data_IF_576615388180
#
_entry.id   IF_576615388180
#
_cell.length_a   1.000
_cell.length_b   1.000
_cell.length_c   1.000
_cell.angle_alpha   90.00
_cell.angle_beta   90.00
_cell.angle_gamma   90.00
#
_symmetry.space_group_name_H-M   'P 1'
#
loop_
_entity.id
_entity.type
_entity.pdbx_description
1 polymer ?
#
# COMPACT_ATOMS: atom_id res chain seq x y z
N UNK A 1 -18.01 -54.46 46.45
CA UNK A 1 -16.48 -55.03 46.02
C UNK A 1 -16.57 -55.53 44.81
N UNK A 2 -17.94 -56.16 44.22
CA UNK A 2 -17.47 -56.61 42.62
C UNK A 2 -17.82 -55.37 41.59
N UNK A 3 -18.73 -54.64 41.53
CA UNK A 3 -18.70 -53.53 40.70
C UNK A 3 -17.36 -52.87 40.21
N UNK A 4 -16.52 -52.79 40.91
CA UNK A 4 -15.26 -52.26 40.32
C UNK A 4 -14.36 -53.06 39.41
N UNK A 5 -14.25 -53.85 39.57
CA UNK A 5 -13.79 -55.35 38.58
C UNK A 5 -14.12 -55.23 37.28
N UNK A 6 -15.07 -54.91 37.11
CA UNK A 6 -16.05 -54.39 36.03
C UNK A 6 -15.37 -53.37 35.15
N UNK A 7 -14.94 -52.39 35.94
CA UNK A 7 -14.34 -51.71 35.16
C UNK A 7 -13.21 -51.25 34.91
N UNK A 8 -12.47 -52.16 36.01
CA UNK A 8 -11.06 -52.48 35.15
C UNK A 8 -10.89 -53.30 34.21
N UNK A 9 -11.42 -54.42 33.91
CA UNK A 9 -11.73 -55.22 32.90
C UNK A 9 -12.08 -54.42 31.43
N UNK A 10 -13.19 -53.83 31.54
CA UNK A 10 -13.34 -52.55 30.78
C UNK A 10 -12.36 -51.79 30.46
N UNK A 11 -11.21 -51.13 30.89
CA UNK A 11 -10.16 -50.60 31.36
C UNK A 11 -8.85 -51.04 29.90
N UNK A 12 -8.60 -52.60 30.71
CA UNK A 12 -7.96 -53.54 29.82
C UNK A 12 -8.34 -53.77 28.33
N UNK A 13 -9.41 -54.15 28.50
CA UNK A 13 -9.88 -54.56 26.84
C UNK A 13 -9.63 -53.21 25.78
N UNK A 14 -10.00 -52.35 26.22
CA UNK A 14 -10.31 -50.75 26.00
C UNK A 14 -8.53 -50.65 25.25
N UNK A 15 -7.53 -50.57 26.68
CA UNK A 15 -6.03 -50.40 25.99
C UNK A 15 -6.14 -51.70 25.15
N UNK A 16 -6.04 -52.81 25.25
CA UNK A 16 -5.76 -54.09 24.38
C UNK A 16 -6.17 -53.55 22.98
N UNK A 17 -7.67 -53.04 22.60
CA UNK A 17 -7.82 -53.01 21.48
C UNK A 17 -7.02 -51.34 20.56
N UNK A 18 -6.92 -50.54 21.96
CA UNK A 18 -6.00 -49.20 21.24
C UNK A 18 -4.66 -49.74 20.81
N UNK A 19 -3.90 -50.41 21.54
CA UNK A 19 -2.82 -51.13 21.63
C UNK A 19 -2.80 -52.36 19.92
N UNK A 20 -3.85 -52.96 19.58
CA UNK A 20 -4.11 -53.77 18.67
C UNK A 20 -4.16 -52.79 17.02
N UNK A 21 -4.79 -51.19 17.24
CA UNK A 21 -4.75 -50.56 16.02
C UNK A 21 -3.18 -50.24 15.71
N UNK A 22 -3.18 -50.53 14.65
CA UNK A 22 -1.44 -50.06 13.96
C UNK A 22 -1.78 -48.51 13.76
N UNK A 23 -0.58 -47.86 14.46
CA UNK A 23 -0.10 -46.49 14.56
C UNK A 23 -0.02 -45.93 12.94
N UNK A 24 -1.36 -45.40 12.19
CA UNK A 24 -0.80 -44.97 11.25
C UNK A 24 0.21 -43.82 11.24
N UNK A 25 1.38 -44.23 10.20
CA UNK A 25 2.79 -43.32 10.36
C UNK A 25 2.37 -42.76 9.39
N UNK A 26 2.86 -41.56 9.12
CA UNK A 26 2.19 -39.97 8.25
C UNK A 26 3.35 -40.65 7.14
N UNK A 27 2.93 -40.43 6.20
CA UNK A 27 4.02 -40.54 4.93
C UNK A 27 5.35 -40.61 4.59
N UNK A 28 6.22 -41.07 4.21
CA UNK A 28 7.80 -40.61 4.51
C UNK A 28 8.06 -39.09 4.08
N UNK A 29 7.20 -38.80 2.81
CA UNK A 29 7.27 -37.32 2.45
C UNK A 29 6.30 -36.22 3.03
N UNK A 30 5.53 -37.04 4.32
CA UNK A 30 4.86 -35.71 4.82
C UNK A 30 5.33 -34.35 5.18
N UNK A 31 6.48 -34.51 5.91
CA UNK A 31 7.25 -32.56 6.10
C UNK A 31 7.89 -32.18 4.92
N UNK A 32 7.98 -33.01 4.01
CA UNK A 32 8.17 -32.29 2.50
C UNK A 32 7.54 -31.84 1.79
N UNK A 33 6.34 -32.43 1.71
CA UNK A 33 4.91 -32.07 1.33
C UNK A 33 4.15 -30.92 1.95
N UNK A 34 4.35 -30.79 2.93
CA UNK A 34 3.72 -29.40 3.97
C UNK A 34 4.20 -28.59 3.75
N UNK A 35 5.84 -28.55 3.76
CA UNK A 35 7.24 -27.24 3.54
C UNK A 35 6.52 -27.17 2.11
N UNK A 36 6.18 -27.79 1.25
CA UNK A 36 5.94 -26.92 -0.11
C UNK A 36 4.79 -26.46 -0.45
N UNK A 37 4.08 -26.99 0.81
CA UNK A 37 2.61 -26.04 0.62
C UNK A 37 3.03 -24.95 1.47
N UNK A 38 3.26 -25.04 2.39
CA UNK A 38 4.26 -23.78 2.80
C UNK A 38 4.57 -22.93 2.42
N UNK A 39 6.03 -23.28 1.44
CA UNK A 39 6.72 -22.23 0.77
C UNK A 39 5.83 -22.08 -0.20
N UNK A 40 4.94 -22.42 -1.33
CA UNK A 40 4.16 -22.25 -2.33
C UNK A 40 2.90 -21.07 -1.72
N UNK A 41 2.23 -21.31 -0.31
CA UNK A 41 1.27 -20.49 0.49
C UNK A 41 2.35 -19.20 0.93
N UNK A 42 3.24 -18.92 0.92
CA UNK A 42 4.15 -17.89 1.59
C UNK A 42 4.67 -17.08 0.61
N UNK A 43 4.74 -17.44 -0.52
CA UNK A 43 6.02 -17.20 -1.64
C UNK A 43 4.48 -16.18 -2.67
N UNK A 44 3.42 -17.11 -2.50
CA UNK A 44 2.14 -15.66 -2.56
C UNK A 44 1.67 -14.32 -1.87
N UNK A 45 2.10 -14.94 -0.89
CA UNK A 45 2.06 -13.82 0.81
C UNK A 45 2.90 -12.87 0.77
N UNK A 46 4.38 -13.26 -0.17
CA UNK A 46 5.46 -12.16 0.23
C UNK A 46 4.72 -10.58 0.07
N UNK A 47 5.31 -9.92 1.26
CA UNK A 47 4.09 -9.12 1.81
C UNK A 47 4.60 -8.11 0.35
N UNK A 48 4.15 -8.08 -0.79
CA UNK A 48 4.26 -7.10 -1.97
C UNK A 48 4.42 -5.37 -1.64
N UNK A 49 5.17 -4.94 -1.08
CA UNK A 49 5.56 -3.63 -0.89
C UNK A 49 4.92 -2.95 -1.95
N UNK A 50 3.04 -2.70 -1.88
CA UNK A 50 3.13 -1.75 -2.99
C UNK A 50 3.63 -0.50 -2.52
N UNK A 51 4.02 0.08 -3.66
CA UNK A 51 4.32 1.99 -3.44
C UNK A 51 3.22 2.53 -3.35
N UNK A 52 3.28 3.29 -2.14
CA UNK A 52 2.31 4.29 -1.58
C UNK A 52 1.31 4.91 -3.09
N UNK A 53 2.48 5.36 -3.67
CA UNK A 53 2.49 6.38 -4.79
C UNK A 53 3.08 5.74 -5.94
N UNK A 54 2.59 5.60 -6.63
CA UNK A 54 2.62 4.75 -8.65
C UNK A 54 3.98 6.03 -9.14
N UNK A 55 4.49 5.11 -9.88
CA UNK A 55 5.77 6.17 -10.75
C UNK A 55 5.43 7.09 -11.24
N UNK A 56 3.67 6.70 -12.00
CA UNK A 56 3.02 7.78 -12.99
C UNK A 56 2.41 9.13 -11.86
N UNK A 57 1.84 8.91 -10.77
CA UNK A 57 1.56 9.87 -9.98
C UNK A 57 3.08 10.76 -9.75
N UNK A 58 3.92 10.56 -9.11
CA UNK A 58 5.33 11.31 -8.78
C UNK A 58 5.36 12.20 -10.02
N UNK A 59 5.49 11.94 -11.59
CA UNK A 59 5.36 12.67 -12.82
C UNK A 59 4.07 13.42 -12.76
N UNK A 60 2.89 13.47 -12.60
CA UNK A 60 1.99 14.61 -12.07
C UNK A 60 2.36 15.54 -11.31
N UNK A 61 2.75 14.67 -10.24
CA UNK A 61 3.09 15.57 -9.15
C UNK A 61 4.28 16.72 -9.10
N UNK A 62 5.20 16.55 -10.03
CA UNK A 62 6.45 17.09 -10.53
C UNK A 62 6.31 18.40 -11.09
N UNK A 63 5.15 17.90 -12.61
CA UNK A 63 4.58 19.10 -13.43
C UNK A 63 3.70 20.04 -12.82
N UNK A 64 2.70 19.26 -12.08
CA UNK A 64 2.02 20.79 -11.00
C UNK A 64 3.41 21.27 -10.23
N UNK A 65 3.95 21.08 -9.75
CA UNK A 65 4.91 21.70 -8.87
C UNK A 65 5.88 22.90 -10.04
N UNK A 66 6.07 22.36 -11.14
CA UNK A 66 6.66 22.74 -12.13
C UNK A 66 6.39 24.55 -12.42
N UNK A 67 5.12 23.87 -12.36
CA UNK A 67 3.34 24.53 -13.60
C UNK A 67 3.39 26.05 -12.33
N UNK A 68 3.40 25.58 -10.63
CA UNK A 68 3.26 26.48 -9.71
C UNK A 68 4.96 27.32 -9.60
N UNK A 69 5.66 26.74 -9.57
CA UNK A 69 6.97 27.99 -9.87
C UNK A 69 6.70 29.04 -11.06
N UNK A 70 6.34 28.85 -12.08
CA UNK A 70 6.79 29.18 -13.04
C UNK A 70 5.41 30.54 -12.91
N UNK A 71 4.44 29.74 -12.43
CA UNK A 71 3.29 31.08 -11.84
C UNK A 71 3.12 32.14 -11.37
N UNK A 72 4.74 31.51 -9.72
CA UNK A 72 4.65 32.74 -8.73
C UNK A 72 6.21 33.30 -9.61
N UNK A 73 6.86 32.81 -10.20
CA UNK A 73 8.07 33.57 -11.08
C UNK A 73 7.19 34.72 -11.88
N UNK A 74 6.43 34.60 -13.02
CA UNK A 74 6.06 35.75 -13.70
C UNK A 74 5.49 36.82 -13.02
N UNK A 75 5.02 36.79 -11.59
CA UNK A 75 4.23 37.69 -11.18
C UNK A 75 2.93 38.14 -11.21
N UNK A 76 2.28 36.96 -12.16
CA UNK A 76 1.22 37.20 -12.57
C UNK A 76 -0.04 36.35 -12.32
N UNK A 77 -0.64 37.56 -12.42
CA UNK A 77 -2.21 37.36 -11.26
C UNK A 77 -2.79 36.07 -12.08
N UNK A 78 -3.79 35.18 -10.84
CA UNK A 78 -4.15 34.01 -11.59
C UNK A 78 -5.40 33.87 -12.78
N UNK A 79 -5.49 35.18 -13.23
CA UNK A 79 -6.55 35.34 -14.15
C UNK A 79 -5.60 36.17 -15.37
N UNK A 80 -4.25 35.51 -15.64
CA UNK A 80 -3.70 35.89 -16.61
C UNK A 80 -3.27 34.34 -17.50
N UNK A 81 -3.27 33.39 -16.46
CA UNK A 81 -2.97 32.00 -17.13
C UNK A 81 -4.24 31.38 -17.74
N UNK A 82 -5.51 31.68 -17.38
CA UNK A 82 -6.59 31.48 -18.24
C UNK A 82 -7.06 31.83 -19.66
N UNK A 83 -6.35 32.92 -19.93
CA UNK A 83 -5.92 33.32 -21.63
C UNK A 83 -4.98 32.30 -22.25
N UNK A 84 -5.88 31.07 -22.62
CA UNK A 84 -4.93 30.28 -22.95
C UNK A 84 -4.48 30.82 -24.40
N UNK A 85 -3.63 30.54 -25.10
CA UNK A 85 -3.29 31.03 -26.85
C UNK A 85 -3.88 30.08 -27.59
N UNK A 86 -5.43 30.53 -28.56
CA UNK A 86 -6.40 30.55 -28.83
C UNK A 86 -5.87 28.64 -29.66
N UNK A 87 -6.34 27.50 -29.13
CA UNK A 87 -5.87 26.22 -29.18
C UNK A 87 -7.20 26.07 -30.08
N UNK A 88 -7.45 26.25 -30.93
CA UNK A 88 -8.55 26.54 -31.88
C UNK A 88 -9.50 24.92 -32.35
N UNK A 89 -9.14 23.71 -31.21
CA UNK A 89 -9.58 22.39 -31.63
C UNK A 89 -10.10 21.83 -29.96
N UNK A 90 -10.55 22.70 -29.54
CA UNK A 90 -11.15 21.03 -27.96
C UNK A 90 -12.45 22.36 -27.78
N UNK A 91 -13.39 22.68 -28.43
CA UNK A 91 -14.79 22.35 -28.13
C UNK A 91 -15.69 21.80 -27.69
N UNK A 92 -15.22 21.83 -26.31
CA UNK A 92 -16.76 21.36 -25.29
C UNK A 92 -16.73 21.19 -23.57
N UNK A 93 -14.83 21.44 -23.46
CA UNK A 93 -15.19 21.66 -21.98
C UNK A 93 -14.76 22.93 -21.98
N UNK A 94 -16.29 23.44 -21.29
CA UNK A 94 -16.07 24.54 -20.51
C UNK A 94 -16.13 24.34 -19.17
N UNK A 95 -14.63 24.66 -19.18
CA UNK A 95 -14.11 24.86 -17.77
C UNK A 95 -15.25 26.23 -16.91
N UNK A 96 -15.93 26.18 -15.87
CA UNK A 96 -16.30 26.94 -15.04
C UNK A 96 -15.18 27.74 -14.60
N UNK A 97 -15.82 29.20 -15.10
CA UNK A 97 -14.59 30.32 -14.45
C UNK A 97 -14.61 29.96 -12.54
N UNK A 98 -13.81 29.47 -11.97
CA UNK A 98 -13.72 29.60 -10.67
C UNK A 98 -12.57 30.80 -10.09
N UNK A 99 -13.00 32.29 -10.67
CA UNK A 99 -12.86 33.43 -10.01
C UNK A 99 -12.93 33.43 -8.90
N UNK A 100 -12.20 32.25 -8.16
CA UNK A 100 -12.19 32.70 -6.58
C UNK A 100 -11.45 33.83 -6.32
N UNK A 101 -12.75 35.14 -5.94
CA UNK A 101 -12.01 36.64 -5.90
C UNK A 101 -11.44 36.94 -4.50
N UNK A 102 -10.35 35.83 -4.54
CA UNK A 102 -9.11 35.71 -3.76
C UNK A 102 -8.02 36.52 -3.99
N UNK A 103 -7.53 37.38 -3.33
CA UNK A 103 -6.34 38.29 -3.72
C UNK A 103 -4.98 37.70 -2.55
N UNK A 104 -4.36 36.81 -3.19
CA UNK A 104 -3.74 36.13 -2.56
C UNK A 104 -2.22 36.97 -2.65
N UNK A 105 -1.44 36.94 -1.45
CA UNK A 105 -0.55 38.31 -1.11
C UNK A 105 0.96 37.27 -1.68
N UNK A 106 1.92 38.09 -2.39
CA UNK A 106 3.34 37.23 -2.96
C UNK A 106 3.88 36.41 -1.43
N UNK A 107 3.74 37.21 -0.39
CA UNK A 107 4.51 36.12 0.73
C UNK A 107 3.71 35.08 0.62
N UNK A 108 2.12 34.92 0.78
CA UNK A 108 1.33 33.77 1.19
C UNK A 108 1.87 32.51 -0.31
N UNK A 109 2.07 33.45 -1.51
CA UNK A 109 1.93 32.02 -2.58
C UNK A 109 3.43 31.80 -1.99
N UNK A 110 4.56 32.22 -2.13
CA UNK A 110 6.16 32.02 -2.19
C UNK A 110 6.16 30.84 -0.43
N UNK A 111 5.22 31.18 0.65
CA UNK A 111 5.22 30.14 1.52
C UNK A 111 4.17 28.88 1.01
N UNK A 112 3.35 29.10 0.23
CA UNK A 112 2.77 27.80 -0.26
C UNK A 112 3.59 26.92 -1.00
N UNK A 113 4.07 27.62 -1.81
CA UNK A 113 5.28 26.99 -3.05
C UNK A 113 6.45 26.23 -1.77
N UNK A 114 7.49 27.19 -0.82
CA UNK A 114 8.18 26.47 -0.07
C UNK A 114 7.73 25.57 0.44
N UNK A 115 6.70 25.46 1.20
CA UNK A 115 5.73 24.56 1.99
C UNK A 115 5.57 22.89 0.95
N UNK A 116 5.07 23.25 -0.42
CA UNK A 116 4.84 22.32 -1.59
C UNK A 116 6.09 21.54 -1.30
N UNK A 117 7.15 22.45 -1.83
CA UNK A 117 8.42 21.74 -1.97
C UNK A 117 8.99 20.85 -0.70
N UNK A 118 8.87 21.53 0.42
CA UNK A 118 9.10 20.79 1.76
C UNK A 118 8.80 19.55 2.13
N UNK A 119 7.32 19.48 1.64
CA UNK A 119 6.43 17.98 1.57
C UNK A 119 7.04 17.11 0.74
N UNK A 120 6.89 17.57 -0.49
CA UNK A 120 7.93 16.44 -1.08
C UNK A 120 9.04 15.86 -0.90
N UNK A 121 10.25 16.75 -0.26
CA UNK A 121 11.06 16.25 0.26
C UNK A 121 10.92 15.56 1.52
N UNK A 122 9.86 15.49 2.59
CA UNK A 122 9.32 14.69 2.95
C UNK A 122 8.95 13.25 2.70
N UNK A 123 8.25 13.40 2.08
CA UNK A 123 8.12 11.94 1.16
C UNK A 123 9.04 10.95 0.55
N UNK A 124 9.55 12.42 -0.26
CA UNK A 124 10.75 11.44 -0.61
C UNK A 124 11.77 10.92 0.66
N UNK A 125 11.92 11.53 1.77
CA UNK A 125 12.76 10.81 3.06
C UNK A 125 11.89 9.37 3.61
N UNK A 126 10.80 9.93 3.53
CA UNK A 126 9.73 8.49 4.02
C UNK A 126 9.96 7.38 2.97
N UNK A 127 10.10 7.64 2.24
CA UNK A 127 9.98 6.08 0.89
C UNK A 127 10.95 5.41 0.95
N UNK A 128 12.33 6.51 1.19
CA UNK A 128 13.46 5.61 1.25
C UNK A 128 14.24 5.30 2.69
N UNK A 129 12.97 5.96 3.83
CA UNK A 129 13.55 5.14 5.26
C UNK A 129 12.41 3.65 5.38
N UNK A 130 11.05 3.73 4.98
CA UNK A 130 10.34 2.85 4.76
C UNK A 130 10.97 1.03 3.75
N UNK A 131 11.31 1.80 2.56
CA UNK A 131 11.88 0.87 1.83
C UNK A 131 12.93 0.14 2.08
N UNK A 132 14.19 0.88 3.26
CA UNK A 132 15.42 0.21 4.19
C UNK A 132 15.08 -0.58 5.23
N UNK A 133 13.57 -0.63 5.42
CA UNK A 133 13.01 -1.33 6.97
C UNK A 133 12.14 -2.55 5.96
N UNK A 134 11.51 -2.66 4.84
CA UNK A 134 10.67 -3.80 4.64
C UNK A 134 11.52 -4.55 3.39
N UNK A 135 13.00 -4.26 3.19
CA UNK A 135 14.00 -5.17 2.29
C UNK A 135 14.89 -6.10 3.85
#
# INVERSE_FOLDING_TARGET
MEENKHVDELDVFMKKYVNEIESEMPSIDFTTNIMNTIHTLESKEVFKVKPLISGKTWFVLGLILIVSILFVSQGQSISELITIPEVSRFSSFEIPNISLGITVSNTMLYTCLLFSIMAFVQIYLLKGYFSRRLD
#
